data_IF_936192789295
#
_entry.id   IF_936192789295
#
_cell.length_a   1.000
_cell.length_b   1.000
_cell.length_c   1.000
_cell.angle_alpha   90.00
_cell.angle_beta   90.00
_cell.angle_gamma   90.00
#
_symmetry.space_group_name_H-M   'P 1'
#
loop_
_entity.id
_entity.type
_entity.pdbx_description
1 polymer ?
#
# COMPACT_ATOMS: atom_id res chain seq x y z
N UNK A 1 -18.24 -4.15 48.67
CA UNK A 1 -19.79 -4.12 48.26
C UNK A 1 -20.01 -2.62 47.94
N UNK A 2 -19.68 -2.32 46.72
CA UNK A 2 -21.21 -0.94 45.39
C UNK A 2 -20.29 -1.71 44.55
N UNK A 3 -22.06 -1.69 43.87
CA UNK A 3 -22.68 -1.68 42.78
C UNK A 3 -22.69 -1.12 41.50
N UNK A 4 -22.06 -1.78 40.43
CA UNK A 4 -21.84 -1.40 39.12
C UNK A 4 -23.57 -0.79 38.76
N UNK A 5 -23.43 0.46 38.29
CA UNK A 5 -24.44 0.39 37.29
C UNK A 5 -24.24 1.19 35.91
N UNK A 6 -24.37 -0.05 34.90
CA UNK A 6 -24.51 0.07 33.74
C UNK A 6 -25.73 1.08 33.24
N UNK A 7 -25.25 1.55 32.01
CA UNK A 7 -25.99 2.76 31.50
C UNK A 7 -25.68 2.55 29.71
N UNK A 8 -26.88 1.77 29.34
CA UNK A 8 -27.18 1.20 27.90
C UNK A 8 -27.29 2.93 27.37
N UNK A 9 -26.53 2.60 26.33
CA UNK A 9 -27.66 3.96 25.85
C UNK A 9 -27.92 3.81 24.50
N UNK A 10 -28.70 3.54 24.09
CA UNK A 10 -29.92 2.72 22.91
C UNK A 10 -29.85 4.40 21.75
N UNK A 11 -28.69 4.77 20.33
CA UNK A 11 -28.84 5.26 19.78
C UNK A 11 -29.95 4.60 18.77
N UNK A 12 -30.92 5.66 18.59
CA UNK A 12 -32.29 5.27 17.34
C UNK A 12 -31.97 5.76 16.57
N UNK A 13 -31.26 4.87 15.22
CA UNK A 13 -31.67 5.75 14.00
C UNK A 13 -33.23 5.98 13.34
N UNK A 14 -33.06 6.98 13.37
CA UNK A 14 -34.25 7.92 12.37
C UNK A 14 -34.19 7.24 10.91
N UNK A 15 -34.79 6.76 10.38
CA UNK A 15 -35.08 6.92 8.70
C UNK A 15 -35.68 8.07 8.35
N UNK A 16 -35.31 8.88 8.02
CA UNK A 16 -36.84 10.06 6.91
C UNK A 16 -35.93 9.62 5.51
N UNK A 17 -37.37 8.79 4.94
CA UNK A 17 -37.60 8.65 3.35
C UNK A 17 -38.01 10.27 3.08
N UNK A 18 -37.61 10.90 1.99
CA UNK A 18 -38.14 11.78 1.69
C UNK A 18 -38.41 11.64 -0.11
N UNK A 19 -39.75 10.87 -0.48
CA UNK A 19 -40.22 11.00 -1.51
C UNK A 19 -40.17 12.16 -2.45
N UNK A 20 -39.52 12.51 -3.10
CA UNK A 20 -40.06 13.56 -4.58
C UNK A 20 -40.01 12.96 -6.06
N UNK A 21 -40.80 12.05 -6.32
CA UNK A 21 -41.32 12.00 -8.11
C UNK A 21 -40.94 13.36 -8.52
N UNK A 22 -40.82 13.09 -9.80
CA UNK A 22 -40.62 13.65 -11.35
C UNK A 22 -41.17 13.22 -12.07
N UNK A 23 -41.96 12.88 -12.99
CA UNK A 23 -42.25 11.94 -14.22
C UNK A 23 -42.23 12.80 -15.15
N UNK A 24 -41.85 12.35 -16.18
CA UNK A 24 -42.55 12.77 -17.83
C UNK A 24 -41.52 13.17 -19.12
N UNK A 25 -41.14 11.71 -19.54
CA UNK A 25 -41.20 12.44 -21.19
C UNK A 25 -39.80 12.07 -22.16
N UNK A 26 -40.05 10.72 -22.58
CA UNK A 26 -40.55 10.72 -24.05
C UNK A 26 -39.61 11.44 -24.80
N UNK A 27 -38.72 10.96 -25.77
CA UNK A 27 -38.92 11.02 -26.83
C UNK A 27 -37.65 10.53 -28.18
N UNK A 28 -37.34 9.29 -28.49
CA UNK A 28 -36.48 9.02 -29.40
C UNK A 28 -37.17 9.83 -30.79
N UNK A 29 -36.78 10.15 -31.87
CA UNK A 29 -36.56 8.95 -33.28
C UNK A 29 -34.94 9.12 -33.71
N UNK A 30 -34.08 7.96 -34.04
CA UNK A 30 -34.32 7.63 -35.62
C UNK A 30 -33.90 7.83 -36.28
N UNK A 31 -32.43 7.11 -37.05
CA UNK A 31 -32.41 6.81 -38.46
C UNK A 31 -31.63 8.35 -39.73
N UNK A 32 -30.46 8.17 -39.74
CA UNK A 32 -30.48 7.81 -40.87
C UNK A 32 -29.17 7.29 -41.82
N UNK A 33 -28.88 6.36 -42.07
CA UNK A 33 -27.67 5.55 -42.94
C UNK A 33 -27.11 6.82 -43.89
N UNK A 34 -25.86 6.74 -44.49
CA UNK A 34 -25.30 6.51 -45.77
C UNK A 34 -23.80 6.03 -45.70
N UNK A 35 -23.90 5.19 -46.42
CA UNK A 35 -22.88 4.14 -47.14
C UNK A 35 -22.49 4.87 -47.94
N UNK A 36 -21.27 5.13 -48.59
CA UNK A 36 -21.20 5.90 -50.22
C UNK A 36 -19.44 5.26 -50.09
N UNK A 37 -19.55 4.41 -51.45
CA UNK A 37 -18.49 2.99 -51.79
C UNK A 37 -17.39 3.74 -52.50
N UNK A 38 -16.03 3.58 -52.49
CA UNK A 38 -14.94 3.70 -53.01
C UNK A 38 -15.23 4.37 -54.76
N UNK A 39 -13.95 4.52 -55.25
CA UNK A 39 -13.19 3.56 -56.04
C UNK A 39 -11.54 3.40 -55.79
N UNK A 40 -11.33 2.37 -55.99
CA UNK A 40 -9.65 1.52 -56.48
C UNK A 40 -8.96 3.01 -57.52
N UNK A 41 -7.45 3.40 -57.44
CA UNK A 41 -6.87 2.92 -58.32
C UNK A 41 -5.26 3.16 -57.92
N UNK A 42 -4.37 2.49 -58.20
CA UNK A 42 -3.45 1.92 -58.92
C UNK A 42 -1.61 2.58 -58.91
N UNK A 43 -1.20 2.09 -58.07
CA UNK A 43 0.47 1.95 -58.38
C UNK A 43 0.84 3.20 -58.57
N UNK A 44 2.05 3.09 -57.47
CA UNK A 44 3.79 2.59 -57.43
C UNK A 44 4.91 2.45 -56.79
N UNK A 45 5.69 1.38 -56.97
CA UNK A 45 6.50 0.99 -56.34
C UNK A 45 7.93 2.06 -55.89
N UNK A 46 8.02 2.36 -54.86
CA UNK A 46 9.24 2.89 -54.31
C UNK A 46 9.87 2.26 -52.92
N UNK A 47 10.50 1.33 -53.38
CA UNK A 47 11.36 1.09 -52.20
C UNK A 47 12.12 1.93 -50.97
N UNK A 48 11.81 2.44 -50.36
CA UNK A 48 12.65 2.99 -48.79
C UNK A 48 12.36 2.01 -47.63
N UNK A 49 13.79 1.95 -47.33
CA UNK A 49 13.64 1.04 -46.17
C UNK A 49 13.73 2.31 -44.75
N UNK A 50 12.82 1.31 -44.08
CA UNK A 50 12.77 2.20 -42.83
C UNK A 50 13.56 2.33 -42.01
N UNK A 51 14.22 3.33 -41.56
CA UNK A 51 15.12 3.76 -40.93
C UNK A 51 14.44 3.06 -39.45
N UNK A 52 15.27 2.37 -38.73
CA UNK A 52 14.69 2.44 -37.40
C UNK A 52 14.86 2.91 -36.20
N UNK A 53 14.21 4.26 -36.39
CA UNK A 53 14.48 5.39 -35.19
C UNK A 53 14.42 4.74 -34.03
N UNK A 54 15.96 4.85 -33.38
CA UNK A 54 16.05 3.86 -32.18
C UNK A 54 15.69 5.10 -31.06
N UNK A 55 14.57 4.81 -30.50
CA UNK A 55 14.08 5.01 -29.35
C UNK A 55 14.67 5.40 -28.40
N UNK A 56 15.36 6.43 -27.90
CA UNK A 56 16.24 7.10 -26.80
C UNK A 56 15.58 5.72 -25.33
N UNK A 57 16.63 4.81 -25.15
CA UNK A 57 15.86 3.39 -23.92
C UNK A 57 16.49 4.75 -22.97
N UNK A 58 15.64 5.35 -21.82
CA UNK A 58 16.16 5.84 -20.75
C UNK A 58 17.28 5.14 -20.00
N UNK A 59 17.93 6.15 -19.42
CA UNK A 59 19.04 5.52 -18.57
C UNK A 59 18.67 3.99 -17.73
N UNK A 60 19.19 3.10 -17.50
CA UNK A 60 19.03 2.14 -16.53
C UNK A 60 18.54 2.66 -15.10
N UNK A 61 17.43 2.70 -14.59
CA UNK A 61 17.25 3.04 -13.28
C UNK A 61 17.99 2.50 -12.74
N UNK A 62 19.09 3.01 -12.03
CA UNK A 62 20.00 2.80 -10.84
C UNK A 62 19.51 2.41 -9.99
N UNK A 63 18.76 0.75 -9.08
CA UNK A 63 17.92 0.29 -8.17
C UNK A 63 19.18 0.70 -6.66
N UNK A 64 18.52 1.78 -6.02
CA UNK A 64 19.93 1.89 -5.16
C UNK A 64 20.31 0.29 -4.59
N UNK A 65 21.81 0.82 -4.23
CA UNK A 65 22.07 -0.62 -3.36
C UNK A 65 21.91 -0.41 -2.39
N UNK A 66 20.92 -1.28 -1.96
CA UNK A 66 20.73 -1.71 -0.34
C UNK A 66 21.87 -2.25 0.59
N UNK A 67 22.09 -1.63 1.47
CA UNK A 67 23.74 -2.05 1.86
C UNK A 67 23.64 -2.43 3.38
N UNK A 68 23.89 -3.29 3.69
CA UNK A 68 24.03 -3.73 5.63
C UNK A 68 24.54 -3.45 6.30
N UNK A 69 23.70 -3.15 7.86
CA UNK A 69 23.62 -2.14 8.50
C UNK A 69 23.72 -0.66 8.33
N UNK A 70 23.24 -0.04 7.12
CA UNK A 70 22.57 1.32 7.01
C UNK A 70 21.19 1.37 7.39
N UNK A 71 20.75 2.78 7.88
CA UNK A 71 19.26 3.05 8.23
C UNK A 71 18.54 3.24 7.16
N UNK A 72 17.35 2.83 7.17
CA UNK A 72 16.01 2.91 6.00
C UNK A 72 15.12 2.95 6.33
N UNK A 73 13.90 3.78 6.12
CA UNK A 73 12.62 3.80 6.71
C UNK A 73 11.20 4.02 5.36
N UNK A 74 12.00 4.21 4.27
CA UNK A 74 11.26 4.29 3.05
C UNK A 74 10.54 2.70 2.80
N UNK A 75 9.41 2.64 1.79
CA UNK A 75 8.42 1.52 1.56
C UNK A 75 9.35 0.65 0.61
N UNK A 76 10.60 0.88 -0.11
CA UNK A 76 10.95 0.38 -1.33
C UNK A 76 12.36 -0.03 -0.71
N UNK A 77 13.14 0.71 -0.01
CA UNK A 77 14.27 0.20 0.65
C UNK A 77 14.13 -0.84 2.05
N UNK A 78 13.22 -0.29 2.78
CA UNK A 78 13.24 -1.61 4.07
C UNK A 78 12.34 -2.44 3.36
N UNK A 79 11.65 -2.52 2.13
CA UNK A 79 11.19 -3.83 1.72
C UNK A 79 12.22 -4.49 1.04
N UNK A 80 13.06 -4.01 0.45
CA UNK A 80 14.61 -4.50 -0.64
C UNK A 80 15.20 -5.11 0.94
N UNK A 81 15.43 -4.23 1.62
CA UNK A 81 16.50 -4.59 2.71
C UNK A 81 15.95 -6.19 3.83
N UNK A 82 14.68 -6.25 3.75
CA UNK A 82 14.08 -7.53 4.43
C UNK A 82 14.22 -8.70 3.40
N UNK A 83 13.86 -7.98 2.21
CA UNK A 83 14.08 -9.48 0.81
C UNK A 83 15.57 -10.07 0.49
N UNK A 84 16.54 -8.86 0.71
CA UNK A 84 17.86 -9.45 0.73
C UNK A 84 18.45 -10.30 1.72
N UNK A 85 18.29 -9.51 3.34
CA UNK A 85 19.28 -9.99 4.43
C UNK A 85 18.04 -11.32 4.83
N UNK A 86 16.76 -10.38 5.01
CA UNK A 86 16.15 -11.75 5.68
C UNK A 86 15.93 -11.23 7.16
N UNK A 87 16.21 -9.96 7.64
CA UNK A 87 16.10 -9.05 8.28
C UNK A 87 15.67 -7.68 8.78
N UNK A 88 14.96 -6.59 9.37
CA UNK A 88 14.76 -5.50 9.37
C UNK A 88 16.77 -4.64 9.54
N UNK A 89 16.41 -3.78 9.25
CA UNK A 89 17.78 -2.51 9.16
C UNK A 89 18.18 -2.31 10.51
N UNK A 90 19.15 -2.13 11.24
CA UNK A 90 19.62 -1.97 12.42
C UNK A 90 18.83 -0.94 12.97
N UNK A 91 18.14 0.39 12.52
CA UNK A 91 17.53 1.54 12.87
C UNK A 91 15.94 1.05 13.24
N UNK A 92 15.48 -0.40 13.30
CA UNK A 92 14.17 -0.76 13.64
C UNK A 92 14.77 -1.12 15.33
N UNK A 93 13.83 -1.08 16.15
CA UNK A 93 13.46 -1.49 17.36
C UNK A 93 12.22 -1.90 17.96
N UNK A 94 12.08 -2.88 18.82
CA UNK A 94 10.82 -3.47 19.08
C UNK A 94 9.95 -2.54 20.08
N UNK A 95 8.87 -2.68 20.10
CA UNK A 95 7.86 -2.22 21.15
C UNK A 95 8.62 -2.02 22.64
N UNK A 96 8.56 -3.47 22.89
CA UNK A 96 9.52 -3.81 24.33
C UNK A 96 10.40 -3.28 24.73
N UNK A 97 11.60 -3.05 23.42
CA UNK A 97 12.53 -2.24 23.62
C UNK A 97 12.48 -0.71 23.69
N UNK A 98 11.76 0.02 22.83
CA UNK A 98 11.18 1.27 23.07
C UNK A 98 10.36 1.67 24.49
N UNK A 99 9.73 0.68 25.05
CA UNK A 99 9.10 1.02 26.44
C UNK A 99 10.38 1.24 27.34
N UNK A 100 11.18 0.22 27.41
CA UNK A 100 12.19 0.42 28.23
C UNK A 100 12.99 1.74 28.10
N UNK A 101 12.89 2.37 27.41
CA UNK A 101 13.46 3.82 27.08
C UNK A 101 12.71 4.98 27.83
N UNK A 102 11.18 4.13 27.87
CA UNK A 102 10.19 5.41 28.43
C UNK A 102 9.21 5.45 27.82
N UNK A 103 9.31 5.47 26.48
CA UNK A 103 7.98 5.11 25.54
C UNK A 103 7.13 4.58 25.52
N UNK A 104 5.94 5.35 25.43
CA UNK A 104 4.62 4.88 26.00
C UNK A 104 3.43 4.93 24.47
N UNK A 105 3.96 5.31 23.54
CA UNK A 105 3.34 5.42 22.35
C UNK A 105 3.30 6.87 21.71
N UNK A 106 3.30 7.41 20.71
CA UNK A 106 3.30 8.29 19.46
C UNK A 106 5.00 7.95 18.81
N UNK A 107 5.13 9.44 18.91
CA UNK A 107 6.88 9.71 18.38
C UNK A 107 7.72 8.85 18.95
N UNK A 108 8.29 7.96 17.81
CA UNK A 108 9.88 7.47 19.07
C UNK A 108 11.13 8.41 19.36
N UNK A 109 11.17 9.30 18.19
CA UNK A 109 12.04 10.59 18.05
C UNK A 109 12.50 10.90 19.60
N UNK A 110 11.78 11.27 20.19
CA UNK A 110 11.90 11.58 21.75
C UNK A 110 12.64 11.09 22.45
N UNK A 111 12.30 9.78 22.26
CA UNK A 111 12.75 8.76 23.62
C UNK A 111 14.21 7.64 22.79
N UNK A 112 14.14 7.47 21.33
CA UNK A 112 14.75 6.79 20.54
C UNK A 112 15.17 7.49 19.32
N UNK A 113 16.55 8.43 19.24
CA UNK A 113 16.33 9.38 17.89
C UNK A 113 17.07 8.61 16.76
N UNK A 114 16.54 8.61 15.79
CA UNK A 114 17.33 7.82 14.38
C UNK A 114 16.59 6.47 14.67
N UNK A 115 15.53 6.05 15.23
CA UNK A 115 15.18 4.77 15.47
C UNK A 115 13.60 4.93 14.99
N UNK A 116 12.86 3.54 14.51
CA UNK A 116 11.76 3.42 14.16
C UNK A 116 11.09 1.69 14.70
N UNK A 117 9.57 1.96 15.26
CA UNK A 117 9.27 0.55 15.72
C UNK A 117 9.27 -0.34 14.46
N UNK A 118 9.64 -1.46 14.78
CA UNK A 118 9.84 -2.95 13.94
C UNK A 118 10.38 -4.15 14.78
N UNK A 119 9.98 -5.23 14.18
CA UNK A 119 10.32 -6.16 14.78
C UNK A 119 9.21 -6.95 15.92
N UNK A 120 8.32 -6.58 16.40
CA UNK A 120 7.36 -6.88 16.67
C UNK A 120 6.31 -8.04 16.16
N UNK A 121 5.77 -9.19 16.74
CA UNK A 121 5.02 -9.78 16.24
C UNK A 121 3.76 -9.46 15.66
N UNK A 122 2.97 -9.55 14.47
CA UNK A 122 1.79 -9.29 13.69
C UNK A 122 0.72 -10.43 13.67
N UNK A 123 -0.55 -10.28 14.13
CA UNK A 123 -1.29 -11.31 14.39
C UNK A 123 -2.05 -11.91 13.49
N UNK A 124 -2.29 -11.24 12.42
CA UNK A 124 -2.90 -11.60 11.62
C UNK A 124 -4.23 -12.00 11.64
N UNK A 125 -4.83 -11.77 12.75
CA UNK A 125 -5.79 -11.72 13.25
C UNK A 125 -7.55 -11.83 12.49
N UNK A 126 -7.58 -11.18 11.77
CA UNK A 126 -8.68 -11.02 9.88
C UNK A 126 -8.52 -11.92 9.35
N UNK A 127 -7.85 -12.24 9.27
CA UNK A 127 -6.83 -13.09 8.37
C UNK A 127 -6.92 -13.05 6.71
N UNK A 128 -6.66 -12.04 6.73
CA UNK A 128 -5.99 -11.32 5.28
C UNK A 128 -4.85 -11.58 4.62
N UNK A 129 -3.87 -12.15 5.52
CA UNK A 129 -2.72 -12.95 4.63
C UNK A 129 -3.19 -14.43 5.20
N UNK A 130 -1.56 -15.12 4.44
CA UNK A 130 -1.78 -16.58 4.59
C UNK A 130 -1.90 -16.83 6.07
N UNK A 131 -2.98 -18.38 6.15
CA UNK A 131 -2.71 -18.15 7.86
C UNK A 131 -1.64 -19.00 8.47
N UNK A 132 -1.14 -19.80 7.72
CA UNK A 132 0.08 -20.78 8.04
C UNK A 132 1.37 -20.35 8.83
N UNK A 133 1.19 -19.18 8.89
CA UNK A 133 2.65 -18.68 8.68
C UNK A 133 2.80 -17.71 9.58
N UNK A 134 3.76 -16.92 10.81
CA UNK A 134 4.22 -16.43 11.92
C UNK A 134 4.87 -15.02 11.00
N UNK A 135 3.81 -13.85 11.36
CA UNK A 135 4.47 -12.27 10.68
C UNK A 135 5.07 -11.72 11.55
N UNK A 136 5.82 -10.69 10.87
CA UNK A 136 6.65 -9.48 12.17
C UNK A 136 5.78 -8.43 11.59
N UNK A 137 6.35 -7.22 11.62
CA UNK A 137 5.76 -5.96 11.09
C UNK A 137 6.80 -4.92 11.31
N UNK A 138 6.65 -3.65 11.02
CA UNK A 138 7.38 -2.48 11.08
C UNK A 138 6.96 -0.99 10.41
N UNK A 139 7.39 0.03 11.38
CA UNK A 139 6.85 0.67 11.33
C UNK A 139 7.34 1.66 9.56
N UNK A 140 6.31 2.58 8.46
CA UNK A 140 6.91 2.78 7.50
C UNK A 140 6.84 4.73 7.37
N UNK A 141 7.80 5.32 7.24
CA UNK A 141 7.98 6.51 7.76
C UNK A 141 8.03 7.40 8.46
N UNK A 142 8.51 6.81 9.71
CA UNK A 142 8.23 7.21 10.84
C UNK A 142 9.63 7.59 11.31
N UNK A 143 11.02 7.33 10.88
CA UNK A 143 12.13 8.18 11.17
C UNK A 143 11.92 10.05 11.13
N UNK A 144 11.93 10.41 12.08
CA UNK A 144 11.88 12.01 12.66
C UNK A 144 10.51 12.59 12.81
N UNK A 145 9.29 11.96 12.33
CA UNK A 145 7.94 11.63 12.41
C UNK A 145 7.26 12.23 13.78
N UNK A 146 6.41 13.04 13.80
CA UNK A 146 5.48 13.72 14.58
C UNK A 146 4.52 12.03 15.76
N UNK A 147 4.21 11.58 14.40
CA UNK A 147 3.12 10.06 14.92
C UNK A 147 4.05 9.02 14.45
N UNK A 148 3.69 7.38 14.43
CA UNK A 148 3.33 6.45 13.45
C UNK A 148 3.29 6.55 12.92
N UNK A 149 1.75 6.89 11.96
CA UNK A 149 0.94 6.77 10.83
C UNK A 149 0.61 5.59 10.87
N UNK A 150 -0.24 5.18 9.70
CA UNK A 150 -0.92 3.82 9.54
C UNK A 150 0.02 3.11 8.19
N UNK A 151 1.50 3.53 7.85
CA UNK A 151 1.78 2.45 7.27
C UNK A 151 2.76 1.63 7.29
N UNK A 152 2.58 0.14 7.26
CA UNK A 152 3.65 -0.83 7.91
C UNK A 152 3.74 -1.72 6.88
N UNK A 153 5.12 -2.44 7.29
CA UNK A 153 5.54 -3.40 6.46
C UNK A 153 5.32 -4.82 7.59
N UNK A 154 4.84 -5.76 6.75
CA UNK A 154 4.20 -7.17 7.38
C UNK A 154 4.76 -8.46 6.76
N UNK A 155 5.88 -8.95 7.44
CA UNK A 155 6.92 -10.26 6.85
C UNK A 155 7.06 -10.71 7.45
N UNK A 156 6.98 -12.11 7.18
CA UNK A 156 7.34 -13.83 7.15
C UNK A 156 8.91 -13.89 7.03
N UNK A 157 9.13 -15.21 7.61
CA UNK A 157 10.56 -15.86 7.62
C UNK A 157 10.84 -16.68 5.96
N UNK A 158 9.81 -16.56 5.62
CA UNK A 158 9.76 -17.70 4.29
C UNK A 158 9.82 -16.59 3.22
N UNK A 159 9.93 -15.44 3.45
CA UNK A 159 9.67 -14.26 1.88
C UNK A 159 8.75 -13.07 1.75
N UNK A 160 7.65 -13.70 2.73
CA UNK A 160 6.36 -12.91 1.89
C UNK A 160 6.67 -11.52 2.71
N UNK A 161 6.55 -10.34 1.90
CA UNK A 161 6.32 -9.12 2.32
C UNK A 161 5.37 -8.66 1.22
N UNK A 162 4.59 -7.75 2.85
CA UNK A 162 3.66 -7.11 2.27
C UNK A 162 3.03 -5.44 3.23
N UNK A 163 2.94 -5.10 2.32
CA UNK A 163 2.80 -3.56 2.45
C UNK A 163 1.25 -2.88 2.97
N UNK A 164 0.97 -2.02 3.90
CA UNK A 164 -0.27 -1.54 3.98
C UNK A 164 -0.06 -0.19 4.19
N UNK A 165 -0.98 0.87 3.88
CA UNK A 165 -0.91 2.00 4.19
C UNK A 165 -2.02 2.90 4.68
N UNK A 166 -2.92 1.54 4.76
CA UNK A 166 -3.93 2.26 5.99
C UNK A 166 -4.61 1.23 6.97
N UNK A 167 -3.19 0.65 8.01
CA UNK A 167 -3.48 0.39 9.23
C UNK A 167 -3.84 -1.00 9.14
N UNK A 168 -3.31 -1.89 7.97
CA UNK A 168 -3.96 -3.12 7.91
C UNK A 168 -5.47 -3.78 7.70
N UNK A 169 -5.67 -2.22 6.46
CA UNK A 169 -7.45 -2.82 6.23
C UNK A 169 -7.12 -3.61 5.26
N UNK A 170 -5.77 -2.79 4.09
CA UNK A 170 -5.79 -4.02 2.83
C UNK A 170 -4.19 -4.40 2.77
N UNK A 171 -4.01 -5.23 2.16
CA UNK A 171 -2.05 -5.62 1.78
C UNK A 171 -1.92 -5.61 0.24
N UNK A 172 -1.18 -4.96 -0.02
CA UNK A 172 0.27 -4.89 -1.19
C UNK A 172 1.11 -5.89 -1.00
N UNK A 173 0.94 -7.38 -1.87
CA UNK A 173 2.28 -8.42 -1.85
C UNK A 173 3.54 -7.28 -2.82
N UNK A 174 4.53 -7.38 -1.90
CA UNK A 174 5.94 -6.99 -2.80
C UNK A 174 6.82 -7.99 -3.12
N UNK A 175 7.08 -8.63 -1.92
CA UNK A 175 7.96 -9.51 -2.44
C UNK A 175 7.21 -11.15 -2.20
N UNK A 176 7.60 -12.55 -2.67
CA UNK A 176 7.63 -13.73 -2.55
C UNK A 176 5.91 -13.73 -3.27
N UNK A 177 5.90 -15.15 -2.66
CA UNK A 177 4.68 -16.23 -3.31
C UNK A 177 3.84 -16.81 -2.50
N UNK A 178 2.60 -15.86 -2.04
CA UNK A 178 1.54 -16.79 -0.96
C UNK A 178 1.56 -18.02 -1.08
#
# INVERSE_FOLDING_TARGET
>A
MKKILSTLLAVIVVVLASLFGFTGGEEAPALSQQIEILPEESSAVSAAVPETEAQPQAPPETVPAIVAGESYTSKEDVALYIHTYGCLPDNFITKSEARKLGWEGGSLEPYAPGKCIGGDRFGNYEGLLPEDRDYKECDIDTLGAKSRGAKRIVFSEDGLIYYTEDHYESFELLYGEP
#
